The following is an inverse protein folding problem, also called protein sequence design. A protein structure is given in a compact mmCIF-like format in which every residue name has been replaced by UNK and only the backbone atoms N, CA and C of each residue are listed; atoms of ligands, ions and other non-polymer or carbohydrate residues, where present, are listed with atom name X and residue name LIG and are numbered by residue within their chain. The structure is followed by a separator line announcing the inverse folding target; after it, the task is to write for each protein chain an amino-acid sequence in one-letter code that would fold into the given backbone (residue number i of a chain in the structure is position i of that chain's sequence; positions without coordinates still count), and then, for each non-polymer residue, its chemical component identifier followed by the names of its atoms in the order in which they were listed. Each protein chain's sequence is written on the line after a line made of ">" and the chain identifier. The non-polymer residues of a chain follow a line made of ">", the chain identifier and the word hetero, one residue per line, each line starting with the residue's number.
data_IF_524583134936
#
_entry.id   IF_524583134936
#
_cell.length_a   1.000
_cell.length_b   1.000
_cell.length_c   1.000
_cell.angle_alpha   90.00
_cell.angle_beta   90.00
_cell.angle_gamma   90.00
#
_symmetry.space_group_name_H-M   'P 1'
#
loop_
_entity.id
_entity.type
_entity.pdbx_description
1 polymer ?
#
# COMPACT_ATOMS: atom_id res chain seq x y z
N UNK A 1 -2.19 7.58 -30.70
CA UNK A 1 -3.98 7.94 -31.18
C UNK A 1 -4.69 6.49 -31.29
N UNK A 2 -5.20 5.78 -30.22
CA UNK A 2 -5.68 4.67 -30.91
C UNK A 2 -7.16 5.05 -32.11
N UNK A 3 -6.66 3.95 -32.67
CA UNK A 3 -8.12 3.74 -33.88
C UNK A 3 -9.16 2.91 -33.20
N UNK A 4 -10.22 4.17 -33.05
CA UNK A 4 -11.33 3.62 -32.07
C UNK A 4 -12.16 2.29 -32.26
N UNK A 5 -12.15 1.46 -33.31
CA UNK A 5 -12.82 0.65 -33.56
C UNK A 5 -12.03 -0.44 -33.29
N UNK A 6 -10.70 -0.60 -32.61
CA UNK A 6 -10.01 -1.73 -31.99
C UNK A 6 -9.60 -1.70 -31.15
N UNK A 7 -10.73 -1.32 -29.70
CA UNK A 7 -10.25 -1.28 -28.41
C UNK A 7 -11.31 -2.56 -27.28
N UNK A 8 -10.77 -3.48 -27.44
CA UNK A 8 -11.67 -4.10 -26.54
C UNK A 8 -11.22 -3.58 -24.78
N UNK A 9 -12.16 -3.88 -23.81
CA UNK A 9 -12.55 -3.29 -22.46
C UNK A 9 -12.23 -4.92 -21.41
N UNK A 10 -11.12 -5.30 -20.77
CA UNK A 10 -11.45 -6.28 -19.84
C UNK A 10 -11.74 -5.78 -18.97
N UNK A 11 -13.20 -6.14 -17.87
CA UNK A 11 -13.57 -5.51 -16.41
C UNK A 11 -13.12 -6.70 -15.33
N UNK A 12 -12.46 -6.18 -14.44
CA UNK A 12 -11.93 -7.69 -13.01
C UNK A 12 -13.64 -7.90 -12.88
N UNK A 13 -14.88 -7.67 -12.63
CA UNK A 13 -15.67 -7.18 -12.06
C UNK A 13 -17.02 -7.87 -13.20
N UNK A 14 -18.02 -8.97 -12.19
CA UNK A 14 -19.43 -9.09 -13.46
C UNK A 14 -20.79 -8.30 -13.25
N UNK A 15 -20.52 -7.05 -12.39
CA UNK A 15 -21.62 -5.84 -12.37
C UNK A 15 -22.19 -5.08 -13.59
N UNK A 16 -23.53 -5.54 -13.83
CA UNK A 16 -24.20 -4.14 -14.47
C UNK A 16 -23.74 -2.75 -14.39
N UNK A 17 -23.60 -2.21 -12.54
CA UNK A 17 -23.35 -1.18 -12.54
C UNK A 17 -22.15 -0.67 -12.49
N UNK A 18 -20.93 -1.25 -12.65
CA UNK A 18 -19.56 -1.51 -13.53
C UNK A 18 -19.60 -0.79 -14.55
N UNK A 19 -20.32 -1.54 -15.42
CA UNK A 19 -20.45 -1.90 -17.00
C UNK A 19 -20.97 -0.25 -17.06
N UNK A 20 -22.08 0.32 -16.75
CA UNK A 20 -22.43 1.80 -16.42
C UNK A 20 -21.68 2.65 -16.15
N UNK A 21 -20.52 2.50 -14.79
CA UNK A 21 -19.50 3.63 -15.05
C UNK A 21 -18.78 3.67 -15.95
N UNK A 22 -18.18 2.51 -16.18
CA UNK A 22 -17.18 2.03 -17.51
C UNK A 22 -17.72 2.81 -18.31
N UNK A 23 -19.00 3.05 -18.97
CA UNK A 23 -19.40 3.70 -20.42
C UNK A 23 -19.47 4.92 -19.59
N UNK A 24 -20.15 5.46 -18.76
CA UNK A 24 -19.89 7.01 -18.11
C UNK A 24 -18.11 7.42 -18.00
N UNK A 25 -16.90 6.66 -17.58
CA UNK A 25 -16.09 7.21 -17.72
C UNK A 25 -15.41 6.96 -19.12
N UNK A 26 -15.41 6.20 -19.68
CA UNK A 26 -15.45 6.03 -21.67
C UNK A 26 -15.89 7.68 -22.23
N UNK A 27 -16.95 7.84 -21.79
CA UNK A 27 -17.86 9.36 -22.88
C UNK A 27 -17.26 10.61 -22.31
N UNK A 28 -16.48 10.36 -21.05
CA UNK A 28 -16.00 11.61 -20.39
C UNK A 28 -14.72 11.98 -20.66
N UNK A 29 -13.81 10.58 -21.39
CA UNK A 29 -12.35 10.97 -21.48
C UNK A 29 -12.33 10.64 -23.09
N UNK A 30 -13.82 11.03 -23.77
CA UNK A 30 -13.48 10.59 -25.35
C UNK A 30 -12.59 8.78 -26.10
N UNK A 31 -13.44 7.82 -25.34
CA UNK A 31 -12.61 6.71 -25.17
C UNK A 31 -14.13 5.88 -26.12
N UNK A 32 -13.82 4.96 -26.52
CA UNK A 32 -14.94 4.70 -27.49
C UNK A 32 -15.63 3.51 -26.39
N UNK A 33 -17.06 4.01 -26.51
CA UNK A 33 -18.19 3.75 -25.66
C UNK A 33 -17.96 1.67 -25.63
N UNK A 34 -18.13 0.97 -24.45
CA UNK A 34 -18.61 -0.79 -24.29
C UNK A 34 -19.90 -0.67 -24.82
N UNK A 35 -20.01 -1.70 -26.21
CA UNK A 35 -21.64 -1.30 -26.20
C UNK A 35 -21.67 -3.11 -26.18
N UNK A 36 -22.65 -3.97 -25.79
CA UNK A 36 -22.84 -5.62 -25.94
C UNK A 36 -23.25 -5.83 -27.35
N UNK A 37 -23.53 -5.02 -28.55
CA UNK A 37 -24.35 -5.34 -29.93
C UNK A 37 -22.48 -5.46 -30.08
N UNK A 38 -21.23 -4.72 -30.07
CA UNK A 38 -19.99 -4.41 -30.46
C UNK A 38 -19.01 -5.27 -29.94
N UNK A 39 -19.40 -6.08 -28.97
CA UNK A 39 -18.41 -7.31 -28.61
C UNK A 39 -17.19 -6.58 -28.35
N UNK A 40 -17.44 -5.17 -27.25
CA UNK A 40 -16.16 -4.55 -27.39
C UNK A 40 -15.31 -4.49 -26.05
N UNK A 41 -16.40 -4.92 -25.15
CA UNK A 41 -16.36 -5.26 -23.55
C UNK A 41 -15.97 -6.95 -23.20
N UNK A 42 -15.52 -7.58 -22.49
CA UNK A 42 -15.90 -8.73 -21.81
C UNK A 42 -15.68 -8.40 -20.19
N UNK A 43 -15.44 -9.51 -19.46
CA UNK A 43 -16.00 -10.01 -17.60
C UNK A 43 -15.30 -10.88 -17.07
N UNK A 44 -14.21 -11.08 -16.84
CA UNK A 44 -13.65 -12.33 -15.86
C UNK A 44 -14.47 -12.03 -14.31
N UNK A 45 -15.28 -12.98 -14.85
CA UNK A 45 -16.10 -13.48 -13.61
C UNK A 45 -15.60 -14.16 -12.67
N UNK A 46 -15.19 -14.03 -11.36
CA UNK A 46 -15.17 -14.47 -10.44
C UNK A 46 -15.37 -16.33 -10.46
N UNK A 47 -14.96 -17.17 -9.59
CA UNK A 47 -15.28 -18.03 -9.25
C UNK A 47 -16.64 -18.39 -8.84
N UNK A 48 -17.75 -19.16 -9.31
CA UNK A 48 -18.97 -18.98 -8.43
C UNK A 48 -18.72 -20.17 -6.94
N UNK A 49 -19.40 -20.03 -5.94
CA UNK A 49 -19.56 -20.94 -5.05
C UNK A 49 -20.68 -20.63 -4.76
N UNK A 50 -21.61 -22.15 -5.08
CA UNK A 50 -22.80 -22.15 -5.09
C UNK A 50 -23.11 -22.11 -3.21
N UNK A 51 -21.86 -22.73 -2.23
CA UNK A 51 -22.15 -23.07 -0.84
C UNK A 51 -20.39 -23.00 -1.09
N UNK A 52 -19.89 -22.33 0.91
CA UNK A 52 -19.03 -21.74 1.47
C UNK A 52 -18.12 -23.19 1.12
N UNK A 53 -18.25 -24.51 1.07
CA UNK A 53 -17.31 -25.67 1.33
C UNK A 53 -17.50 -25.74 -0.79
N UNK A 54 -17.57 -25.41 -1.16
CA UNK A 54 -17.79 -25.72 -2.67
C UNK A 54 -15.98 -24.93 -3.20
N UNK A 55 -15.17 -25.86 -3.88
CA UNK A 55 -14.02 -25.43 -4.84
C UNK A 55 -14.64 -24.53 -5.55
N UNK A 56 -13.84 -23.37 -6.03
CA UNK A 56 -14.75 -22.40 -6.87
C UNK A 56 -14.26 -22.86 -7.92
N UNK A 57 -15.18 -23.32 -9.38
CA UNK A 57 -15.77 -23.63 -10.55
C UNK A 57 -14.84 -21.98 -11.09
N UNK A 58 -13.86 -22.14 -11.81
CA UNK A 58 -13.55 -20.87 -12.90
C UNK A 58 -13.72 -21.22 -14.22
N UNK A 59 -14.72 -20.39 -14.54
CA UNK A 59 -15.27 -20.21 -15.94
C UNK A 59 -14.65 -19.62 -16.89
N UNK A 60 -13.74 -19.60 -17.75
CA UNK A 60 -13.49 -18.43 -18.78
C UNK A 60 -14.61 -17.86 -19.43
N UNK A 61 -14.42 -16.72 -19.68
CA UNK A 61 -15.64 -15.77 -20.29
C UNK A 61 -15.84 -16.47 -21.84
N UNK A 62 -17.12 -16.68 -22.52
CA UNK A 62 -17.16 -17.40 -23.72
C UNK A 62 -16.70 -15.93 -24.52
N UNK A 63 -16.98 -14.79 -24.27
CA UNK A 63 -16.59 -13.51 -25.36
C UNK A 63 -15.33 -13.62 -25.51
N UNK A 64 -14.06 -13.93 -24.41
CA UNK A 64 -12.53 -14.31 -24.66
C UNK A 64 -12.31 -15.01 -25.05
N UNK A 65 -13.49 -16.10 -25.63
CA UNK A 65 -12.99 -17.70 -27.01
C UNK A 65 -13.52 -16.74 -27.95
N UNK A 66 -14.54 -16.38 -28.02
CA UNK A 66 -15.17 -15.51 -29.91
C UNK A 66 -13.92 -14.47 -29.82
N UNK A 67 -13.16 -13.23 -29.32
CA UNK A 67 -12.49 -12.83 -29.63
C UNK A 67 -10.90 -13.70 -30.36
N UNK A 68 -10.93 -14.84 -29.27
CA UNK A 68 -9.35 -15.20 -30.02
C UNK A 68 -9.65 -15.83 -30.96
N UNK A 69 -10.70 -16.35 -31.63
CA UNK A 69 -11.25 -17.08 -32.85
C UNK A 69 -11.38 -16.17 -33.58
N UNK A 70 -11.45 -14.84 -33.34
CA UNK A 70 -11.65 -13.52 -34.42
C UNK A 70 -10.53 -13.46 -35.60
N UNK A 71 -10.35 -13.67 -36.68
CA UNK A 71 -9.37 -13.55 -37.66
C UNK A 71 -8.46 -11.84 -37.14
N UNK A 72 -9.32 -11.46 -36.94
CA UNK A 72 -8.84 -9.83 -36.71
C UNK A 72 -8.21 -9.47 -35.32
N UNK A 73 -8.53 -10.43 -34.22
CA UNK A 73 -7.89 -10.48 -32.77
C UNK A 73 -6.35 -9.99 -32.45
N UNK A 74 -5.53 -10.32 -33.84
CA UNK A 74 -4.26 -9.80 -33.51
C UNK A 74 -4.31 -7.74 -33.91
N UNK A 75 -4.83 -7.84 -33.73
CA UNK A 75 -5.28 -5.97 -34.68
C UNK A 75 -6.04 -5.69 -33.20
N UNK A 76 -6.69 -6.12 -32.04
CA UNK A 76 -7.21 -6.02 -31.31
C UNK A 76 -6.84 -5.44 -30.55
N UNK A 77 -6.85 -4.50 -29.18
CA UNK A 77 -5.89 -4.07 -27.87
C UNK A 77 -7.29 -4.16 -27.04
N UNK A 78 -6.56 -4.98 -26.00
CA UNK A 78 -7.23 -5.04 -25.02
C UNK A 78 -6.73 -4.37 -23.64
N UNK A 79 -7.40 -3.19 -22.98
CA UNK A 79 -7.30 -2.76 -21.94
C UNK A 79 -7.70 -3.25 -20.93
N UNK A 80 -7.18 -3.50 -20.10
CA UNK A 80 -7.79 -3.89 -18.36
C UNK A 80 -8.14 -2.96 -18.04
N UNK A 81 -9.51 -2.71 -17.06
CA UNK A 81 -10.17 -1.48 -16.63
C UNK A 81 -10.55 -1.87 -14.98
N UNK A 82 -10.27 -1.57 -14.32
CA UNK A 82 -10.63 -1.37 -12.69
C UNK A 82 -11.90 -0.37 -12.39
N UNK A 83 -12.24 -0.98 -11.37
CA UNK A 83 -13.56 -0.28 -11.18
C UNK A 83 -13.63 -0.22 -9.79
N UNK A 84 -13.29 0.54 -9.04
CA UNK A 84 -13.64 1.13 -7.40
C UNK A 84 -14.66 1.67 -7.05
N UNK A 85 -15.43 1.34 -6.00
CA UNK A 85 -16.76 1.69 -5.75
C UNK A 85 -16.43 2.50 -4.02
N UNK A 86 -16.20 3.96 -4.18
CA UNK A 86 -15.48 4.95 -3.09
C UNK A 86 -14.12 4.99 -2.66
N UNK A 87 -13.56 5.47 -1.65
CA UNK A 87 -12.23 5.21 -1.01
C UNK A 87 -11.97 4.07 -0.41
N UNK A 88 -10.91 3.44 -0.75
CA UNK A 88 -10.11 2.40 -0.55
C UNK A 88 -11.27 0.88 -0.04
N UNK A 89 -10.96 0.15 -0.51
CA UNK A 89 -11.90 -0.94 0.28
C UNK A 89 -12.06 -1.39 1.49
N UNK A 90 -12.48 -1.46 2.28
CA UNK A 90 -12.70 -2.01 3.77
C UNK A 90 -12.19 -3.22 3.44
N UNK A 91 -11.33 -3.90 4.34
CA UNK A 91 -11.16 -5.31 4.91
C UNK A 91 -11.44 -5.34 6.11
N UNK A 92 -12.20 -5.17 7.07
CA UNK A 92 -12.21 -5.36 8.56
C UNK A 92 -13.72 -5.33 8.95
N UNK A 93 -14.10 -6.60 9.50
CA UNK A 93 -14.63 -7.27 10.51
C UNK A 93 -16.30 -6.99 10.69
N UNK A 94 -16.47 -8.17 10.93
CA UNK A 94 -18.04 -8.49 11.23
C UNK A 94 -19.28 -8.42 10.65
N UNK A 95 -20.52 -7.74 10.21
CA UNK A 95 -21.34 -7.34 9.77
C UNK A 95 -20.89 -6.36 8.81
N UNK A 96 -19.77 -5.25 8.91
CA UNK A 96 -19.16 -3.99 8.21
C UNK A 96 -18.56 -5.11 7.27
N UNK A 97 -17.39 -6.20 7.20
CA UNK A 97 -17.36 -7.39 6.14
C UNK A 97 -18.25 -7.69 5.33
N UNK A 98 -19.67 -7.62 5.46
CA UNK A 98 -20.66 -8.17 4.50
C UNK A 98 -20.95 -7.06 3.76
N UNK A 99 -20.71 -5.58 4.02
CA UNK A 99 -21.38 -4.74 3.33
C UNK A 99 -19.81 -4.17 2.43
N UNK A 100 -19.02 -4.10 2.86
CA UNK A 100 -17.57 -3.64 2.17
C UNK A 100 -16.66 -4.46 1.61
N UNK A 101 -16.82 -5.76 1.51
CA UNK A 101 -16.23 -6.70 1.23
C UNK A 101 -16.37 -6.55 -0.58
N UNK A 102 -15.11 -5.86 -0.78
CA UNK A 102 -14.56 -6.30 -2.20
C UNK A 102 -13.57 -7.50 -2.19
N UNK A 103 -14.54 -8.87 -1.76
CA UNK A 103 -14.02 -10.12 -1.67
C UNK A 103 -13.68 -10.27 -3.31
N UNK A 104 -12.64 -11.26 -3.66
CA UNK A 104 -11.92 -11.33 -4.53
C UNK A 104 -12.72 -12.33 -5.49
N UNK A 105 -14.10 -12.47 -4.53
CA UNK A 105 -15.14 -13.18 -5.17
C UNK A 105 -16.42 -12.90 -5.52
N UNK A 106 -16.43 -12.82 -6.70
CA UNK A 106 -18.36 -12.88 -6.97
C UNK A 106 -19.15 -11.70 -5.90
N UNK A 107 -20.01 -11.09 -6.96
CA UNK A 107 -20.45 -9.57 -6.71
C UNK A 107 -21.68 -10.40 -6.74
N UNK A 108 -22.40 -9.86 -5.08
CA UNK A 108 -24.16 -10.15 -5.09
C UNK A 108 -24.45 -9.07 -5.76
N UNK A 109 -25.93 -9.16 -6.20
CA UNK A 109 -26.87 -7.88 -6.28
C UNK A 109 -27.07 -6.93 -5.13
N UNK A 110 -27.42 -7.44 -4.09
CA UNK A 110 -27.57 -6.28 -2.65
C UNK A 110 -26.15 -6.12 -1.87
N UNK A 111 -24.97 -6.69 -2.31
CA UNK A 111 -23.94 -6.02 -1.68
C UNK A 111 -23.31 -4.69 -2.74
N UNK A 112 -23.64 -4.93 -4.40
CA UNK A 112 -23.70 -3.71 -4.93
C UNK A 112 -24.32 -2.49 -5.25
N UNK A 113 -25.82 -2.78 -4.31
CA UNK A 113 -26.45 -1.52 -3.80
C UNK A 113 -26.04 -1.16 -2.84
N UNK A 114 -25.64 -1.65 -1.52
CA UNK A 114 -24.89 -1.17 -0.42
C UNK A 114 -23.91 -0.61 -0.64
N UNK A 115 -23.20 -0.72 -1.28
CA UNK A 115 -21.83 -0.35 -2.19
C UNK A 115 -22.63 1.34 -2.53
N UNK A 116 -23.02 1.40 -3.36
CA UNK A 116 -24.12 2.43 -3.94
C UNK A 116 -24.12 2.95 -2.75
N UNK A 117 -25.34 2.77 -1.90
CA UNK A 117 -25.98 3.43 -0.82
C UNK A 117 -24.45 4.10 0.06
N UNK A 118 -24.16 3.19 0.95
CA UNK A 118 -22.70 3.82 1.52
C UNK A 118 -21.80 4.62 0.95
N UNK A 119 -20.90 3.94 -0.11
CA UNK A 119 -19.89 4.99 -0.61
C UNK A 119 -20.88 6.27 -1.67
N UNK A 120 -21.71 6.67 -1.91
CA UNK A 120 -22.57 7.13 -2.74
C UNK A 120 -22.24 7.17 -4.65
N UNK A 121 -22.26 8.13 -5.00
CA UNK A 121 -21.78 8.19 -6.48
C UNK A 121 -20.32 7.69 -6.65
N UNK A 122 -19.57 8.20 -5.55
CA UNK A 122 -17.80 7.82 -6.11
C UNK A 122 -17.47 6.68 -6.24
N UNK A 123 -17.40 6.54 -8.19
CA UNK A 123 -16.61 5.32 -8.54
C UNK A 123 -15.13 5.64 -8.90
N UNK A 124 -14.55 5.18 -9.13
CA UNK A 124 -13.03 5.50 -9.70
C UNK A 124 -12.86 4.46 -10.66
N UNK A 125 -12.67 4.62 -11.95
CA UNK A 125 -12.38 4.18 -13.05
C UNK A 125 -11.06 4.07 -13.76
N UNK A 126 -10.31 3.28 -13.55
CA UNK A 126 -8.92 3.42 -14.00
C UNK A 126 -8.35 2.31 -15.17
N UNK A 127 -7.85 2.93 -16.43
CA UNK A 127 -7.76 2.50 -16.98
C UNK A 127 -6.10 2.42 -17.41
N UNK A 128 -5.86 1.05 -17.41
CA UNK A 128 -4.55 0.31 -17.30
C UNK A 128 -3.83 0.08 -18.68
N UNK A 129 -2.78 -0.30 -18.84
CA UNK A 129 -1.59 -0.11 -19.95
C UNK A 129 -2.31 -1.28 -20.86
N UNK A 130 -2.48 -1.20 -22.14
CA UNK A 130 -2.69 -2.56 -23.07
C UNK A 130 -2.02 -3.27 -22.51
N UNK A 131 -2.70 -4.63 -22.92
CA UNK A 131 -2.20 -5.73 -23.35
C UNK A 131 -1.54 -5.95 -24.80
N UNK A 132 -0.83 -5.86 -25.13
CA UNK A 132 -0.05 -5.69 -26.44
C UNK A 132 -0.52 -7.18 -27.56
N UNK A 133 -0.83 -7.14 -28.34
CA UNK A 133 -1.07 -8.91 -28.78
C UNK A 133 -0.23 -9.59 -29.22
N UNK A 134 1.11 -9.32 -29.64
CA UNK A 134 2.34 -9.76 -28.98
C UNK A 134 2.33 -10.69 -27.86
N UNK A 135 2.14 -10.18 -27.11
CA UNK A 135 1.95 -10.99 -25.75
C UNK A 135 1.05 -12.03 -25.56
N UNK A 136 0.14 -11.77 -26.15
CA UNK A 136 -1.14 -12.47 -26.25
C UNK A 136 -0.45 -14.21 -27.65
N UNK A 137 -0.71 -13.78 -28.53
CA UNK A 137 -0.07 -14.39 -29.95
C UNK A 137 1.05 -15.06 -30.63
N UNK A 138 2.14 -14.67 -29.89
CA UNK A 138 3.52 -15.14 -29.50
C UNK A 138 3.77 -16.47 -30.15
N UNK A 139 3.02 -17.23 -30.29
CA UNK A 139 2.87 -18.92 -30.43
C UNK A 139 1.50 -19.05 -31.30
N UNK A 140 1.70 -20.01 -32.26
CA UNK A 140 1.18 -21.23 -33.15
C UNK A 140 0.38 -21.91 -31.98
N UNK A 141 -0.48 -21.30 -30.91
CA UNK A 141 -0.89 -23.15 -30.12
C UNK A 141 -2.67 -22.51 -30.13
N UNK A 142 -2.67 -23.92 -29.59
CA UNK A 142 -4.30 -24.15 -29.93
C UNK A 142 -4.97 -22.74 -29.24
N UNK A 143 -6.69 -22.40 -29.70
CA UNK A 143 -7.35 -21.49 -29.00
C UNK A 143 -7.81 -20.92 -27.94
N UNK A 144 -7.99 -23.06 -27.27
CA UNK A 144 -7.98 -22.67 -26.27
C UNK A 144 -6.66 -22.64 -25.11
N UNK A 145 -5.48 -22.78 -25.55
CA UNK A 145 -4.48 -22.19 -24.65
C UNK A 145 -4.29 -20.99 -24.57
N UNK A 146 -4.79 -20.60 -25.93
CA UNK A 146 -4.39 -18.80 -25.89
C UNK A 146 -5.30 -18.26 -24.90
N UNK A 147 -6.60 -18.72 -24.80
CA UNK A 147 -7.51 -18.04 -24.26
C UNK A 147 -7.35 -17.98 -22.35
N UNK A 148 -6.41 -19.45 -22.15
CA UNK A 148 -6.33 -19.94 -21.15
C UNK A 148 -5.03 -18.79 -20.17
N UNK A 149 -4.09 -18.50 -21.29
CA UNK A 149 -3.03 -17.57 -21.28
C UNK A 149 -3.29 -16.56 -21.37
N UNK A 150 -4.05 -16.22 -21.70
CA UNK A 150 -4.97 -14.47 -21.19
C UNK A 150 -5.50 -14.23 -20.37
N UNK A 151 -6.41 -15.46 -19.80
CA UNK A 151 -6.96 -14.99 -18.46
C UNK A 151 -5.98 -15.09 -17.31
N UNK A 152 -5.14 -15.91 -17.66
CA UNK A 152 -4.29 -15.94 -16.48
C UNK A 152 -3.66 -14.46 -16.65
N UNK A 153 -2.36 -13.94 -17.93
CA UNK A 153 -1.81 -12.74 -17.79
C UNK A 153 -2.52 -11.40 -17.45
N UNK A 154 -4.47 -11.66 -17.93
CA UNK A 154 -5.01 -10.94 -17.03
C UNK A 154 -5.59 -10.65 -16.11
N UNK A 155 -5.65 -11.62 -14.93
CA UNK A 155 -5.40 -12.18 -13.63
C UNK A 155 -4.97 -11.58 -12.82
N UNK A 156 -3.46 -11.98 -13.15
CA UNK A 156 -2.29 -11.97 -12.96
C UNK A 156 -2.06 -9.78 -12.97
N UNK A 157 -2.19 -9.34 -14.02
CA UNK A 157 -2.47 -8.07 -13.83
C UNK A 157 -2.98 -6.60 -13.36
N UNK A 158 -4.58 -7.54 -12.85
CA UNK A 158 -5.54 -6.91 -11.94
C UNK A 158 -4.65 -7.31 -10.81
N UNK A 159 -4.55 -7.95 -10.38
CA UNK A 159 -4.31 -8.55 -8.94
C UNK A 159 -3.29 -7.63 -8.61
N UNK A 160 -2.04 -7.54 -9.47
CA UNK A 160 -0.78 -6.43 -9.18
C UNK A 160 -1.37 -5.40 -9.32
N UNK A 161 -2.31 -4.64 -10.37
CA UNK A 161 -2.95 -3.54 -10.46
C UNK A 161 -3.61 -3.43 -8.95
N UNK A 162 -4.41 -4.37 -8.59
CA UNK A 162 -5.42 -3.61 -7.27
C UNK A 162 -4.54 -3.79 -6.14
N UNK A 163 -3.66 -4.47 -5.95
CA UNK A 163 -2.26 -4.88 -5.17
C UNK A 163 -1.82 -3.16 -4.67
N UNK A 164 -1.37 -2.82 -5.92
CA UNK A 164 -0.83 -1.23 -5.63
C UNK A 164 -1.50 -0.36 -5.44
N UNK A 165 -3.21 -0.51 -5.51
CA UNK A 165 -4.02 0.41 -5.34
C UNK A 165 -4.62 0.18 -3.79
N UNK A 166 -5.02 -0.91 -3.40
CA UNK A 166 -5.67 -1.55 -2.51
C UNK A 166 -4.35 -2.04 -1.34
N UNK A 167 -3.05 -2.35 -1.67
CA UNK A 167 -2.83 -2.84 -1.03
C UNK A 167 -2.71 -4.37 -0.92
N UNK A 168 -1.87 -5.14 -0.25
CA UNK A 168 -1.92 -6.88 -0.45
C UNK A 168 -3.09 -6.81 0.63
N UNK A 169 -3.78 -8.01 0.78
CA UNK A 169 -4.45 -8.57 1.55
C UNK A 169 -4.20 -8.66 3.31
N UNK A 170 -3.84 -8.05 3.67
CA UNK A 170 -4.24 -7.50 5.29
C UNK A 170 -5.17 -8.62 5.84
N UNK A 171 -4.28 -9.98 6.09
CA UNK A 171 -4.74 -11.15 6.27
C UNK A 171 -4.42 -11.23 7.55
N UNK A 172 -4.89 -10.53 8.93
CA UNK A 172 -5.16 -10.73 10.22
C UNK A 172 -3.68 -10.76 10.56
N UNK A 173 -3.37 -9.55 11.83
CA UNK A 173 -2.27 -9.48 12.38
C UNK A 173 -1.84 -11.06 13.14
N UNK A 174 -2.30 -11.67 13.63
CA UNK A 174 -1.89 -12.94 13.93
C UNK A 174 -1.50 -14.01 12.90
N UNK A 175 -1.78 -13.59 11.80
CA UNK A 175 -1.04 -14.88 10.72
C UNK A 175 0.31 -14.00 10.13
N UNK A 176 0.10 -12.48 10.24
CA UNK A 176 1.87 -12.34 10.05
C UNK A 176 2.51 -12.49 11.40
N UNK A 177 2.01 -12.79 12.29
CA UNK A 177 2.38 -12.83 13.53
C UNK A 177 3.35 -14.43 13.77
N UNK A 178 2.15 -14.74 13.37
CA UNK A 178 2.70 -16.43 13.09
C UNK A 178 3.83 -17.05 11.65
N UNK A 179 3.49 -16.03 11.26
CA UNK A 179 4.47 -16.27 9.81
C UNK A 179 5.80 -15.45 10.58
N UNK A 180 5.94 -14.91 10.87
CA UNK A 180 7.62 -14.57 11.29
C UNK A 180 7.83 -15.24 12.33
N UNK A 181 7.47 -15.86 13.38
CA UNK A 181 7.51 -16.85 14.55
C UNK A 181 7.93 -18.15 13.95
N UNK A 182 7.54 -18.46 12.74
CA UNK A 182 7.51 -19.65 11.70
C UNK A 182 8.64 -19.93 10.78
N UNK A 183 9.50 -18.56 10.78
CA UNK A 183 10.55 -18.28 9.96
C UNK A 183 11.72 -19.08 10.52
N UNK A 184 13.11 -19.59 9.32
CA UNK A 184 14.25 -20.39 9.57
C UNK A 184 14.54 -19.81 10.25
N UNK A 185 15.07 -18.28 10.43
CA UNK A 185 16.11 -17.41 10.97
C UNK A 185 15.37 -17.24 12.54
N UNK A 186 14.25 -17.42 12.97
CA UNK A 186 13.71 -17.29 13.88
C UNK A 186 13.44 -18.49 15.02
N UNK A 187 13.75 -19.47 14.55
CA UNK A 187 13.76 -20.50 14.38
C UNK A 187 15.17 -21.36 15.10
N UNK A 188 15.68 -20.83 14.14
CA UNK A 188 17.45 -21.51 14.25
C UNK A 188 17.80 -20.34 15.35
N UNK A 189 17.62 -19.04 15.59
CA UNK A 189 17.72 -18.11 16.22
C UNK A 189 17.78 -18.51 17.87
N UNK A 190 16.14 -18.95 18.24
CA UNK A 190 15.60 -19.74 19.12
C UNK A 190 16.34 -21.38 19.39
N UNK A 191 16.71 -21.79 18.56
CA UNK A 191 17.28 -23.08 19.14
C UNK A 191 18.62 -22.71 19.39
N UNK A 192 19.49 -22.07 19.00
CA UNK A 192 21.00 -21.68 19.18
C UNK A 192 21.26 -21.17 20.63
N UNK A 193 19.64 -20.77 21.27
CA UNK A 193 19.80 -20.23 22.35
C UNK A 193 19.55 -21.24 23.04
N UNK A 194 18.62 -22.34 23.16
CA UNK A 194 18.24 -22.65 24.09
C UNK A 194 19.40 -24.10 24.08
N UNK A 195 19.84 -24.40 23.55
CA UNK A 195 20.88 -25.65 23.22
C UNK A 195 19.99 -26.83 23.90
N UNK A 196 19.04 -27.13 23.13
CA UNK A 196 18.23 -28.90 23.51
C UNK A 196 17.37 -27.81 24.83
N UNK A 197 17.49 -27.48 25.66
CA UNK A 197 16.52 -27.16 26.85
C UNK A 197 15.29 -26.77 26.15
N UNK A 198 14.10 -27.92 26.77
CA UNK A 198 12.77 -27.52 25.87
C UNK A 198 11.99 -26.26 27.05
N UNK A 199 12.62 -26.31 27.93
CA UNK A 199 12.23 -24.89 29.18
C UNK A 199 12.44 -23.60 28.26
N UNK A 200 14.34 -23.69 28.07
CA UNK A 200 14.36 -22.36 27.55
C UNK A 200 13.73 -21.83 26.25
N UNK A 201 13.65 -23.05 25.36
CA UNK A 201 13.20 -22.94 24.18
C UNK A 201 11.50 -22.38 24.19
N UNK A 202 11.03 -22.55 24.65
CA UNK A 202 9.27 -22.41 25.31
C UNK A 202 9.41 -20.87 25.83
N UNK A 203 10.58 -20.88 26.72
CA UNK A 203 10.18 -19.46 27.22
C UNK A 203 10.81 -18.08 25.98
N UNK A 204 12.01 -19.16 24.79
CA UNK A 204 12.14 -17.91 24.20
C UNK A 204 11.13 -17.47 22.83
N UNK A 205 10.42 -18.25 22.79
CA UNK A 205 9.26 -18.86 21.94
C UNK A 205 8.42 -17.72 22.61
N UNK A 206 7.86 -17.77 23.81
CA UNK A 206 6.93 -16.77 24.62
C UNK A 206 7.83 -15.41 24.28
N UNK A 207 9.14 -15.32 24.29
CA UNK A 207 9.87 -13.59 24.03
C UNK A 207 9.63 -13.38 22.58
N UNK A 208 9.69 -14.41 21.42
CA UNK A 208 9.98 -14.27 20.24
C UNK A 208 8.44 -13.08 19.56
N UNK A 209 7.26 -13.67 20.65
CA UNK A 209 6.53 -13.45 20.52
C UNK A 209 5.69 -12.59 20.99
N UNK A 210 6.25 -11.93 22.02
CA UNK A 210 5.87 -10.75 22.36
C UNK A 210 6.53 -9.60 21.78
N UNK A 211 7.93 -10.11 21.12
CA UNK A 211 8.56 -8.66 20.24
C UNK A 211 7.68 -8.76 18.85
N UNK A 212 7.21 -10.10 18.54
CA UNK A 212 6.63 -9.58 17.34
C UNK A 212 5.01 -9.11 17.87
N UNK A 213 4.43 -8.83 18.86
CA UNK A 213 3.04 -8.26 19.32
C UNK A 213 3.25 -6.71 18.82
N UNK A 214 4.83 -6.32 19.95
CA UNK A 214 5.69 -5.43 20.03
C UNK A 214 5.88 -4.54 18.61
N UNK A 215 6.12 -5.38 17.70
CA UNK A 215 6.55 -4.76 16.17
C UNK A 215 5.35 -4.42 15.66
N UNK A 216 4.68 -5.39 15.43
CA UNK A 216 3.39 -5.39 13.98
C UNK A 216 2.82 -4.52 14.80
N UNK A 217 2.26 -4.17 13.25
CA UNK A 217 1.26 -2.99 13.23
C UNK A 217 -0.19 -3.74 12.88
N UNK A 218 -1.67 -2.77 12.97
CA UNK A 218 -2.95 -3.56 13.26
C UNK A 218 -3.72 -2.75 12.39
N UNK A 219 -3.56 -2.39 11.28
CA UNK A 219 -4.73 -1.32 10.58
C UNK A 219 -5.67 -1.58 10.59
N UNK A 220 -6.79 -0.86 11.08
CA UNK A 220 -8.16 -0.89 10.79
C UNK A 220 -8.84 0.15 9.91
N UNK A 221 -9.26 -0.19 8.47
CA UNK A 221 -10.07 0.68 8.08
C UNK A 221 -11.20 1.52 8.56
N UNK A 222 -11.70 0.99 9.62
CA UNK A 222 -12.67 2.30 10.17
C UNK A 222 -12.06 3.11 11.25
N UNK A 223 -11.11 3.03 11.22
CA UNK A 223 -9.87 3.99 12.26
C UNK A 223 -9.15 4.95 11.19
N UNK A 224 -9.03 4.36 9.88
CA UNK A 224 -8.82 5.19 8.85
C UNK A 224 -9.62 5.80 7.93
N UNK A 225 -10.58 5.79 8.29
CA UNK A 225 -11.82 6.57 7.69
C UNK A 225 -11.93 7.59 8.84
N UNK A 226 -11.54 7.13 9.98
CA UNK A 226 -11.83 8.48 11.37
C UNK A 226 -10.60 9.11 10.90
N UNK A 227 -9.61 8.96 10.73
CA UNK A 227 -8.27 9.78 10.18
C UNK A 227 -8.77 10.68 9.13
N UNK A 228 -9.16 10.05 7.91
CA UNK A 228 -9.33 10.61 6.80
C UNK A 228 -10.40 12.34 7.02
N UNK A 229 -11.57 11.94 8.18
CA UNK A 229 -12.57 13.16 8.28
C UNK A 229 -11.65 13.88 9.23
N UNK A 230 -10.76 13.86 10.22
CA UNK A 230 -10.03 13.98 11.50
C UNK A 230 -9.00 15.16 10.64
N UNK A 231 -8.57 14.66 9.77
CA UNK A 231 -6.98 15.21 9.40
C UNK A 231 -8.03 15.95 7.87
N UNK A 232 -8.74 15.42 7.10
CA UNK A 232 -9.42 16.64 6.13
C UNK A 232 -10.33 17.70 6.97
N UNK A 233 -10.38 17.85 8.27
CA UNK A 233 -11.02 18.65 8.88
C UNK A 233 -9.65 20.25 9.31
N UNK A 234 -8.63 19.18 9.65
CA UNK A 234 -7.47 20.26 10.09
C UNK A 234 -6.95 20.63 9.29
N UNK A 235 -6.74 19.83 8.08
CA UNK A 235 -5.86 20.53 6.85
C UNK A 235 -6.93 21.69 6.54
N UNK A 236 -8.23 21.59 6.40
CA UNK A 236 -9.10 22.87 5.63
C UNK A 236 -9.93 23.73 6.20
N UNK A 237 -9.35 23.47 8.47
CA UNK A 237 -8.95 24.72 8.87
C UNK A 237 -7.79 25.37 9.83
N UNK A 238 -7.20 24.62 9.68
CA UNK A 238 -6.27 24.66 10.69
C UNK A 238 -4.55 25.40 9.18
N UNK A 239 -4.93 24.75 8.18
CA UNK A 239 -3.89 25.21 7.00
C UNK A 239 -5.00 25.81 5.95
N UNK A 240 -4.59 26.51 4.84
CA UNK A 240 -5.04 26.64 4.14
C UNK A 240 -5.07 25.13 2.68
N UNK A 241 -4.65 24.44 2.96
CA UNK A 241 -5.01 23.02 2.18
C UNK A 241 -3.46 22.18 2.54
N UNK A 242 -3.35 21.09 2.23
CA UNK A 242 -2.27 20.07 1.73
C UNK A 242 -1.78 19.75 0.72
N UNK A 243 -1.18 20.62 -0.06
CA UNK A 243 -0.94 20.84 -1.81
C UNK A 243 -0.04 19.26 -1.91
N UNK A 244 -0.17 19.00 -2.86
CA UNK A 244 0.90 17.63 -3.34
C UNK A 244 1.30 17.86 -5.06
N UNK A 245 2.66 17.74 -5.10
CA UNK A 245 3.39 17.61 -6.31
C UNK A 245 4.35 15.57 -6.37
N UNK A 246 3.86 15.50 -8.15
CA UNK A 246 4.09 14.58 -8.38
C UNK A 246 3.73 13.32 -7.99
N UNK A 247 2.73 13.01 -7.30
CA UNK A 247 1.87 11.86 -6.97
C UNK A 247 0.96 11.03 -8.60
N UNK A 248 1.58 11.65 -9.59
CA UNK A 248 0.60 10.94 -10.51
C UNK A 248 1.40 9.81 -10.84
N UNK A 249 2.58 9.93 -10.79
CA UNK A 249 4.03 8.96 -11.37
C UNK A 249 3.59 7.70 -10.26
N UNK A 250 3.39 7.87 -9.05
CA UNK A 250 2.79 7.02 -8.06
C UNK A 250 2.13 5.64 -8.46
N UNK A 251 1.50 6.07 -8.87
CA UNK A 251 0.31 4.71 -9.23
C UNK A 251 0.91 3.63 -10.42
N UNK A 252 1.87 4.17 -11.07
CA UNK A 252 2.30 3.07 -12.10
C UNK A 252 3.83 2.48 -11.15
N UNK A 253 4.28 3.29 -10.56
CA UNK A 253 5.58 2.77 -9.64
C UNK A 253 4.95 2.01 -8.81
N UNK A 254 4.19 1.73 -7.89
CA UNK A 254 3.47 1.23 -7.41
C UNK A 254 3.14 -0.88 -7.53
N UNK A 255 3.08 -0.78 -9.11
CA UNK A 255 2.66 -1.41 -9.85
C UNK A 255 4.19 -2.57 -9.92
N UNK A 256 3.83 -3.89 -9.21
CA UNK A 256 5.45 -4.52 -9.03
C UNK A 256 6.46 -4.36 -8.27
N UNK A 257 6.23 -2.74 -7.88
CA UNK A 257 6.96 -2.61 -6.84
C UNK A 257 6.75 -2.32 -5.27
N UNK A 258 7.64 -2.34 -4.46
CA UNK A 258 7.77 -1.83 -3.38
C UNK A 258 8.68 -0.48 -2.93
N UNK A 259 7.44 0.23 -2.55
CA UNK A 259 7.67 1.73 -2.40
C UNK A 259 8.00 1.72 -0.87
N UNK A 260 8.90 2.56 -0.21
CA UNK A 260 9.44 2.97 0.50
C UNK A 260 9.81 4.78 0.39
N UNK A 261 8.75 4.72 1.19
CA UNK A 261 8.90 6.40 1.50
C UNK A 261 9.89 7.27 2.16
N UNK A 262 10.68 8.03 2.00
CA UNK A 262 12.10 8.59 3.20
C UNK A 262 11.13 10.15 2.86
N UNK A 263 10.27 10.54 3.78
CA UNK A 263 10.23 11.78 4.05
C UNK A 263 11.18 12.87 4.61
N UNK A 264 10.98 13.80 4.77
CA UNK A 264 11.98 15.28 5.38
C UNK A 264 10.95 14.87 6.82
N UNK A 265 11.70 15.11 7.87
CA UNK A 265 10.55 15.15 9.00
C UNK A 265 11.31 16.71 10.01
N UNK A 266 10.20 17.44 9.62
CA UNK A 266 9.78 18.65 10.54
C UNK A 266 8.88 19.01 11.52
N UNK A 267 7.93 17.86 11.24
CA UNK A 267 6.55 18.51 12.04
C UNK A 267 5.97 16.51 12.81
N UNK A 268 5.47 16.29 13.39
CA UNK A 268 4.80 15.13 14.04
C UNK A 268 3.57 14.92 13.25
N UNK A 269 2.64 15.67 12.64
CA UNK A 269 2.25 15.30 11.63
C UNK A 269 2.53 14.76 10.51
N UNK A 270 3.96 15.02 9.77
CA UNK A 270 4.54 14.95 8.40
C UNK A 270 3.78 12.90 8.48
N UNK A 271 4.08 12.19 9.01
CA UNK A 271 3.42 11.01 8.37
C UNK A 271 2.03 11.02 8.34
N UNK A 272 0.88 11.48 9.00
CA UNK A 272 -0.24 11.78 9.03
C UNK A 272 -0.45 11.76 7.21
N UNK A 273 0.19 13.72 6.85
CA UNK A 273 0.35 13.76 6.24
C UNK A 273 0.67 13.11 4.52
N UNK A 274 1.32 12.50 4.91
CA UNK A 274 1.44 11.30 3.32
C UNK A 274 0.39 10.23 3.30
N UNK A 275 0.05 9.86 4.55
CA UNK A 275 -0.99 8.44 4.49
C UNK A 275 -2.40 9.19 4.11
N UNK A 276 -2.62 10.42 4.15
CA UNK A 276 -3.66 11.03 4.10
C UNK A 276 -3.93 11.69 2.57
N UNK A 277 -2.60 11.93 2.00
CA UNK A 277 -2.93 12.26 1.08
C UNK A 277 -2.63 11.05 -0.22
N UNK A 278 -1.92 9.94 0.06
CA UNK A 278 -2.33 8.95 -0.03
C UNK A 278 -3.66 8.28 -0.53
N UNK A 279 -3.86 8.74 1.22
CA UNK A 279 -5.83 7.51 0.50
C UNK A 279 -6.54 8.76 0.25
N UNK A 280 -6.38 9.77 0.16
CA UNK A 280 -7.17 10.51 -0.59
C UNK A 280 -7.38 10.57 -2.34
N UNK A 281 -5.81 9.86 -2.53
CA UNK A 281 -5.80 9.83 -3.89
C UNK A 281 -5.52 7.84 -4.47
N UNK A 282 -6.41 7.17 -4.03
CA UNK A 282 -6.92 6.11 -3.60
C UNK A 282 -5.46 5.14 -4.07
N UNK A 283 -4.09 5.59 -3.48
CA UNK A 283 -3.30 4.33 -2.86
C UNK A 283 -2.68 4.04 -1.81
N UNK A 284 -2.45 3.01 -2.08
CA UNK A 284 -1.83 2.05 -0.66
C UNK A 284 -1.04 2.70 0.17
N UNK A 285 -2.05 2.51 1.51
CA UNK A 285 -1.32 3.42 2.63
C UNK A 285 0.21 2.41 3.16
N UNK A 286 1.12 3.42 3.21
CA UNK A 286 2.61 2.42 3.60
C UNK A 286 1.91 1.83 4.97
N UNK A 287 3.02 1.16 5.21
CA UNK A 287 3.11 0.60 7.15
C UNK A 287 4.55 1.81 7.64
N UNK A 288 4.28 2.65 8.48
CA UNK A 288 5.11 3.64 9.20
C UNK A 288 5.86 3.02 10.27
N UNK A 289 7.17 3.60 10.38
CA UNK A 289 8.25 3.16 11.21
C UNK A 289 8.30 4.35 12.47
N UNK A 290 7.45 3.52 13.57
CA UNK A 290 7.54 4.61 14.40
C UNK A 290 8.48 3.93 15.79
N UNK A 291 8.67 5.08 16.38
CA UNK A 291 9.84 4.90 17.71
C UNK A 291 8.82 4.17 18.99
N UNK A 292 9.77 3.24 19.14
CA UNK A 292 9.06 2.20 20.78
C UNK A 292 8.55 3.54 21.72
N UNK A 293 9.22 4.54 21.35
CA UNK A 293 8.44 5.62 22.93
C UNK A 293 6.69 5.91 22.53
N UNK A 294 6.33 5.68 21.35
CA UNK A 294 5.35 6.20 20.86
C UNK A 294 4.01 4.81 21.46
N UNK A 295 4.52 3.63 21.58
CA UNK A 295 4.07 2.49 21.68
C UNK A 295 3.24 2.69 23.45
N UNK A 296 2.30 3.89 23.44
CA UNK A 296 1.89 4.10 24.87
C UNK A 296 0.33 3.11 24.48
N UNK A 297 -0.24 3.01 26.15
CA UNK A 297 -1.56 2.00 26.02
C UNK A 297 -2.58 2.57 24.90
N UNK A 298 -2.79 3.54 24.92
CA UNK A 298 -4.14 4.27 24.15
C UNK A 298 -3.19 4.75 22.77
N UNK A 299 -2.90 5.37 22.87
CA UNK A 299 -2.29 6.18 21.43
C UNK A 299 -1.47 5.00 20.55
N UNK A 300 -0.53 3.99 21.03
CA UNK A 300 0.02 2.71 20.12
C UNK A 300 -1.31 2.33 19.67
N UNK A 301 -1.77 1.78 20.54
CA UNK A 301 -2.96 1.15 19.43
C UNK A 301 -3.35 1.96 18.48
N UNK A 302 -4.09 3.31 18.57
CA UNK A 302 -4.83 4.66 17.35
C UNK A 302 -3.42 4.42 16.36
N UNK A 303 -2.22 4.83 16.83
CA UNK A 303 -1.61 4.77 15.54
C UNK A 303 -0.70 3.12 14.94
N UNK A 304 -1.20 2.32 15.67
CA UNK A 304 -0.87 0.74 15.11
C UNK A 304 -2.16 0.58 14.08
N UNK A 305 -3.33 0.79 14.76
CA UNK A 305 -4.55 0.90 13.77
C UNK A 305 -4.77 1.72 12.31
N UNK A 306 -3.45 2.62 12.37
CA UNK A 306 -2.93 3.52 11.25
C UNK A 306 -2.19 3.16 10.48
N UNK A 307 -1.20 1.81 10.70
CA UNK A 307 -0.56 1.15 9.52
C UNK A 307 0.99 1.68 10.56
N UNK A 308 1.07 2.15 11.51
CA UNK A 308 2.40 1.97 12.39
C UNK A 308 2.81 1.00 12.95
N UNK A 309 4.11 0.56 12.57
CA UNK A 309 4.84 -0.60 13.30
C UNK A 309 5.89 -0.20 14.51
N UNK A 310 6.38 -0.78 15.18
CA UNK A 310 7.27 0.16 16.44
C UNK A 310 8.57 -0.65 16.23
N UNK A 311 9.58 0.29 16.44
CA UNK A 311 11.08 -0.10 16.32
C UNK A 311 11.40 0.84 17.83
N UNK A 312 12.34 -0.11 18.49
CA UNK A 312 13.49 -0.05 19.63
C UNK A 312 14.40 0.79 18.57
N UNK A 313 15.06 1.82 19.23
CA UNK A 313 16.21 2.47 18.89
C UNK A 313 17.59 2.07 19.19
N UNK A 314 17.49 1.38 19.67
CA UNK A 314 18.81 0.13 20.08
C UNK A 314 18.44 -1.27 20.50
N UNK A 315 18.56 -2.16 19.55
CA UNK A 315 18.09 -3.55 19.61
C UNK A 315 19.36 -4.80 19.18
N UNK A 316 20.83 -3.92 18.82
CA UNK A 316 21.92 -4.88 18.49
C UNK A 316 22.20 -5.94 19.23
N UNK A 317 22.40 -5.22 20.87
CA UNK A 317 22.51 -6.67 21.83
C UNK A 317 21.36 -7.61 21.70
N UNK A 318 20.17 -7.52 21.09
CA UNK A 318 19.07 -8.46 21.29
C UNK A 318 19.23 -9.35 19.88
N UNK A 319 19.82 -10.38 19.92
CA UNK A 319 19.73 -10.81 18.30
C UNK A 319 18.25 -11.35 18.14
N UNK A 320 17.86 -11.77 19.42
CA UNK A 320 16.22 -12.18 19.12
C UNK A 320 15.39 -11.30 18.63
N UNK A 321 15.42 -10.15 18.90
CA UNK A 321 14.82 -8.81 18.53
C UNK A 321 14.88 -8.24 17.05
N UNK A 322 16.30 -8.46 17.05
CA UNK A 322 16.51 -8.30 15.80
C UNK A 322 16.29 -9.23 14.78
N UNK A 323 16.00 -10.41 14.65
CA UNK A 323 15.75 -11.38 14.10
C UNK A 323 13.93 -11.00 13.70
N UNK A 324 13.68 -11.20 14.67
CA UNK A 324 12.13 -11.00 14.39
C UNK A 324 12.27 -9.63 13.40
N UNK A 325 12.40 -8.30 14.12
CA UNK A 325 12.55 -7.24 13.19
C UNK A 325 12.66 -7.12 11.80
N UNK A 326 13.84 -8.12 11.42
CA UNK A 326 13.93 -8.88 10.05
C UNK A 326 13.24 -9.18 9.25
N UNK A 327 12.56 -10.13 9.93
CA UNK A 327 11.49 -11.23 9.42
C UNK A 327 10.46 -9.67 9.32
N UNK A 328 10.28 -9.73 10.06
CA UNK A 328 8.57 -8.41 10.07
C UNK A 328 8.97 -7.71 8.47
N UNK A 329 10.32 -6.80 8.56
CA UNK A 329 10.55 -6.27 6.88
C UNK A 329 10.36 -6.98 5.79
N UNK A 330 11.06 -8.28 6.17
CA UNK A 330 11.09 -9.06 4.71
C UNK A 330 9.63 -9.54 4.85
N UNK A 331 8.94 -9.85 5.50
CA UNK A 331 7.35 -10.32 5.20
C UNK A 331 6.45 -8.98 4.55
N UNK A 332 6.64 -8.37 5.31
CA UNK A 332 6.22 -6.89 4.56
C UNK A 332 6.65 -6.70 3.21
N UNK A 333 7.81 -6.60 2.75
CA UNK A 333 8.19 -6.71 1.16
C UNK A 333 7.47 -7.68 0.48
N UNK A 334 7.89 -9.25 0.88
CA UNK A 334 7.14 -10.35 0.46
C UNK A 334 5.43 -10.79 0.27
N UNK A 335 5.09 -9.68 0.97
CA UNK A 335 3.63 -9.29 0.74
C UNK A 335 2.97 -7.88 -0.29
N UNK A 336 4.10 -7.12 -0.57
CA UNK A 336 4.32 -6.29 -1.38
C UNK A 336 3.73 -4.75 -0.66
N UNK A 337 4.42 -4.76 0.79
CA UNK A 337 3.45 -3.64 1.55
C UNK A 337 4.73 -2.10 1.33
N UNK A 338 4.62 -1.35 0.36
CA UNK A 338 5.31 -0.12 0.92
C UNK A 338 5.36 0.33 2.57
N UNK A 339 6.85 1.15 2.68
CA UNK A 339 6.59 1.35 4.28
C UNK A 339 7.33 2.49 4.42
N UNK A 340 7.02 3.35 4.92
CA UNK A 340 7.19 4.75 5.74
C UNK A 340 8.45 4.77 6.53
N UNK A 341 9.40 5.75 6.40
CA UNK A 341 10.39 5.59 7.29
C UNK A 341 10.35 7.28 7.30
N UNK A 342 11.58 8.01 8.52
CA UNK A 342 12.63 8.65 8.49
C UNK A 342 13.58 8.77 8.54
N UNK A 343 14.53 9.11 7.28
CA UNK A 343 16.23 8.52 7.69
C UNK A 343 16.92 9.95 8.51
N UNK A 344 16.30 10.79 9.41
CA UNK A 344 17.15 11.63 10.17
C UNK A 344 16.87 11.34 11.22
N UNK A 345 15.79 9.84 11.70
CA UNK A 345 15.24 9.28 12.94
C UNK A 345 15.12 10.31 14.02
N UNK A 346 14.61 11.84 13.66
CA UNK A 346 14.19 12.78 14.36
C UNK A 346 13.58 13.92 13.61
N UNK A 347 13.09 15.22 14.50
CA UNK A 347 12.82 16.43 13.63
C UNK A 347 14.11 17.09 13.78
N UNK A 348 13.59 17.95 12.58
CA UNK A 348 14.68 19.32 12.35
C UNK A 348 13.92 20.46 13.31
N UNK A 349 14.72 21.11 13.82
CA UNK A 349 13.87 22.47 14.60
C UNK A 349 14.53 23.50 13.72
N UNK A 350 15.68 23.09 13.30
CA UNK A 350 16.27 24.46 12.57
C UNK A 350 15.78 24.66 10.67
N UNK A 351 14.62 23.46 10.28
CA UNK A 351 14.58 23.10 8.93
C UNK A 351 15.54 22.72 8.10
N UNK A 352 16.80 22.64 8.25
CA UNK A 352 17.83 21.89 7.41
C UNK A 352 17.89 20.49 7.66
N UNK A 353 17.79 19.53 7.14
CA UNK A 353 17.91 18.44 6.65
C UNK A 353 19.40 18.04 8.24
N UNK A 354 18.62 16.63 8.87
CA UNK A 354 19.39 15.72 9.59
C UNK A 354 20.31 14.73 9.25
N UNK A 355 21.64 14.68 9.32
CA UNK A 355 22.35 13.40 9.02
C UNK A 355 21.40 12.03 8.60
N UNK A 356 21.35 11.46 8.58
CA UNK A 356 21.10 10.17 7.87
C UNK A 356 21.24 9.08 9.15
N UNK A 357 19.89 8.36 9.43
CA UNK A 357 21.01 7.18 10.64
C UNK A 357 20.76 5.87 9.55
N UNK A 358 21.80 5.36 9.16
CA UNK A 358 22.29 4.23 8.20
C UNK A 358 21.23 2.95 9.01
N UNK A 359 20.94 2.92 10.50
CA UNK A 359 20.55 1.15 11.16
C UNK A 359 19.45 0.96 10.44
N UNK A 360 17.99 2.14 9.98
CA UNK A 360 17.33 1.44 9.70
C UNK A 360 17.13 1.25 8.16
N UNK A 361 17.81 1.85 7.13
CA UNK A 361 18.18 1.74 5.38
C UNK A 361 19.05 0.21 5.53
N UNK A 362 19.94 -0.06 6.36
CA UNK A 362 20.70 -1.08 6.13
C UNK A 362 19.93 -2.37 6.27
N UNK A 363 18.85 -2.36 7.62
CA UNK A 363 17.93 -3.43 7.26
C UNK A 363 16.95 -3.40 6.60
N UNK A 364 16.07 -2.63 5.92
CA UNK A 364 15.54 -2.74 4.53
C UNK A 364 16.76 -3.16 3.94
N UNK A 365 17.39 -2.77 3.19
CA UNK A 365 18.34 -3.27 2.07
C UNK A 365 18.35 -4.71 2.35
N UNK A 366 19.38 -5.37 3.65
CA UNK A 366 19.38 -6.36 4.37
C UNK A 366 18.25 -7.64 4.06
N UNK A 367 16.66 -6.95 3.94
CA UNK A 367 15.49 -7.92 4.21
C UNK A 367 15.00 -7.94 2.88
N UNK A 368 15.23 -7.27 2.05
CA UNK A 368 15.18 -7.75 0.18
C UNK A 368 16.00 -8.52 -0.57
N UNK A 369 17.54 -8.27 0.32
CA UNK A 369 18.46 -9.05 -0.99
C UNK A 369 18.72 -10.13 -1.54
N UNK A 370 17.76 -10.87 -0.66
CA UNK A 370 17.62 -12.35 -1.18
C UNK A 370 16.17 -12.60 -1.72
N UNK A 371 15.59 -11.62 -2.42
CA UNK A 371 14.10 -11.73 -2.86
C UNK A 371 14.29 -11.57 -4.09
N UNK A 372 13.66 -12.33 -5.03
CA UNK A 372 13.83 -12.36 -6.99
C UNK A 372 12.51 -11.30 -7.15
N UNK A 373 11.64 -11.43 -6.19
CA UNK A 373 10.18 -11.66 -6.40
C UNK A 373 9.78 -10.36 -7.16
N UNK A 374 10.43 -8.95 -6.25
CA UNK A 374 9.91 -7.27 -6.30
C UNK A 374 10.73 -6.47 -6.09
N UNK A 375 10.79 -5.50 -7.59
CA UNK A 375 11.97 -4.21 -7.42
C UNK A 375 11.39 -3.44 -5.97
N UNK A 376 12.17 -2.99 -5.36
CA UNK A 376 12.28 -1.91 -4.03
C UNK A 376 12.57 -0.50 -4.57
N UNK A 377 11.71 0.16 -4.57
CA UNK A 377 12.52 1.91 -4.66
C UNK A 377 12.36 2.90 -3.50
N UNK A 378 13.43 3.29 -3.51
CA UNK A 378 13.35 4.36 -2.58
C UNK A 378 12.70 5.96 -3.12
N UNK A 379 11.57 6.64 -2.37
CA UNK A 379 10.86 7.49 -3.38
C UNK A 379 11.09 8.42 -2.18
N UNK A 380 11.91 9.51 -2.05
CA UNK A 380 12.51 10.45 -1.55
C UNK A 380 10.97 11.92 -1.44
N UNK A 381 10.66 12.44 -0.08
CA UNK A 381 9.36 12.87 -0.35
C UNK A 381 9.68 14.57 0.57
N UNK A 382 9.68 15.65 -0.04
CA UNK A 382 9.95 16.80 0.62
C UNK A 382 8.59 17.04 1.44
N UNK A 383 8.94 17.85 2.44
CA UNK A 383 7.56 17.93 3.42
C UNK A 383 7.60 19.91 3.49
N UNK A 384 7.21 20.26 3.41
CA UNK A 384 7.19 21.74 3.99
C UNK A 384 5.77 22.83 4.13
N UNK A 385 6.46 24.00 4.92
CA UNK A 385 5.22 24.29 5.83
C UNK A 385 5.15 25.48 6.07
N UNK A 386 4.45 26.90 5.65
CA UNK A 386 4.51 27.98 6.01
C UNK A 386 4.95 28.60 7.12
N UNK A 387 4.45 27.61 7.72
CA UNK A 387 4.50 27.56 9.70
C UNK A 387 3.99 26.41 10.20
N UNK A 388 4.77 25.45 10.29
CA UNK A 388 4.98 24.11 11.68
C UNK A 388 4.16 24.78 12.54
N UNK A 389 3.71 23.50 13.03
CA UNK A 389 2.72 23.59 13.92
C UNK A 389 3.81 24.01 15.29
N UNK A 390 4.70 22.73 15.68
CA UNK A 390 5.15 22.82 17.00
C UNK A 390 6.49 24.59 16.92
N UNK A 391 6.27 25.76 15.54
CA UNK A 391 7.24 26.44 15.36
C UNK A 391 7.26 27.31 16.70
N UNK A 392 6.21 27.74 18.17
CA UNK A 392 6.39 28.24 19.30
C UNK A 392 7.28 27.63 19.69
N UNK A 393 6.98 25.94 20.08
CA UNK A 393 7.94 25.38 20.45
C UNK A 393 9.45 25.01 20.45
N UNK A 394 9.83 24.97 19.53
CA UNK A 394 10.85 25.46 18.48
C UNK A 394 11.90 26.12 18.83
N UNK A 395 10.78 27.77 19.05
CA UNK A 395 11.94 29.04 19.51
C UNK A 395 11.61 29.07 20.51
N UNK A 396 11.14 28.26 21.66
CA UNK A 396 11.08 28.50 23.41
C UNK A 396 12.41 27.27 23.50
N UNK A 397 12.36 26.21 23.06
CA UNK A 397 13.74 25.34 23.25
C UNK A 397 14.89 25.98 22.58
N UNK A 398 14.97 26.55 21.38
CA UNK A 398 16.21 27.36 20.72
C UNK A 398 16.64 28.34 21.98
N UNK A 399 15.55 29.08 22.61
CA UNK A 399 16.14 30.13 23.57
C UNK A 399 16.58 29.42 24.96
N UNK A 400 16.20 28.58 25.72
CA UNK A 400 16.51 27.67 26.72
C UNK A 400 17.17 26.85 26.95
N UNK A 401 17.73 26.66 25.23
CA UNK A 401 18.92 25.35 24.96
C UNK A 401 18.35 23.92 26.10
N UNK A 402 17.52 23.72 26.37
CA UNK A 402 16.82 22.89 26.96
C UNK A 402 15.52 22.15 26.25
N UNK A 403 16.41 20.76 26.08
CA UNK A 403 15.21 20.14 25.21
C UNK A 403 13.95 19.21 26.06
N UNK A 404 12.66 19.74 25.67
CA UNK A 404 11.79 19.29 26.51
C UNK A 404 11.37 17.61 25.99
N UNK A 405 10.77 16.94 27.52
CA UNK A 405 10.24 15.98 26.98
C UNK A 405 8.76 16.33 26.06
N UNK A 406 9.17 15.72 24.54
CA UNK A 406 7.74 16.00 24.04
C UNK A 406 6.60 15.20 24.19
N UNK A 407 5.68 14.83 24.93
CA UNK A 407 4.41 14.21 24.70
C UNK A 407 3.61 14.76 23.61
N UNK A 408 3.18 13.55 23.46
CA UNK A 408 1.85 13.37 21.45
C UNK A 408 0.87 14.36 22.54
N UNK A 409 0.72 14.17 23.89
CA UNK A 409 -0.24 15.27 24.38
C UNK A 409 -0.55 16.01 23.97
N UNK A 410 0.76 17.20 24.37
CA UNK A 410 1.34 18.38 23.98
C UNK A 410 0.80 18.94 22.79
N UNK A 411 0.62 17.78 21.30
CA UNK A 411 0.68 18.43 20.22
C UNK A 411 -0.80 18.44 20.22
N UNK A 412 -1.77 17.82 20.55
CA UNK A 412 -3.33 17.60 20.94
C UNK A 412 -3.70 18.98 21.18
N UNK A 413 -3.14 19.61 22.52
CA UNK A 413 -3.64 20.62 23.15
C UNK A 413 -3.10 21.85 22.20
N UNK A 414 -1.88 21.74 21.96
CA UNK A 414 -1.21 22.37 20.58
C UNK A 414 -1.90 22.82 19.23
N UNK A 415 -2.95 21.86 19.18
CA UNK A 415 -3.52 22.18 18.17
C UNK A 415 -4.78 22.77 18.56
N UNK A 416 -5.94 22.73 19.79
CA UNK A 416 -7.01 23.02 20.17
C UNK A 416 -6.33 24.65 20.76
N UNK A 417 -5.55 24.97 20.86
CA UNK A 417 -4.77 26.48 21.25
C UNK A 417 -4.57 27.09 20.28
N UNK A 418 -4.74 26.47 19.27
CA UNK A 418 -3.82 27.53 18.31
C UNK A 418 -5.36 28.17 17.57
N UNK A 419 -5.25 29.57 17.72
CA UNK A 419 -6.03 30.09 17.00
C UNK A 419 -5.84 30.77 15.79
N UNK A 420 -4.99 30.27 15.00
CA UNK A 420 -4.41 30.65 13.35
C UNK A 420 -4.41 29.93 12.96
N UNK A 421 -4.31 30.87 11.17
CA UNK A 421 -3.78 30.04 10.00
C UNK A 421 -2.38 29.80 10.03
N UNK A 422 -1.97 28.39 9.30
CA UNK A 422 -0.67 27.71 9.25
C UNK A 422 -0.50 28.20 7.99
N UNK A 423 -0.99 28.56 7.09
CA UNK A 423 -0.72 28.90 5.44
C UNK A 423 -0.70 27.33 4.58
N UNK A 424 -0.15 27.54 3.98
CA UNK A 424 0.01 26.22 2.89
C UNK A 424 1.21 25.05 3.63
N UNK A 425 0.60 23.57 3.24
CA UNK A 425 1.35 22.85 3.90
C UNK A 425 1.84 22.08 1.96
N UNK A 426 2.93 21.53 1.98
CA UNK A 426 3.39 20.89 0.08
C UNK A 426 4.26 20.12 0.92
N UNK A 427 3.57 18.86 -0.22
CA UNK A 427 4.44 17.64 -0.30
C UNK A 427 4.57 17.23 -1.66
N UNK A 428 6.21 17.40 -1.98
CA UNK A 428 6.40 16.73 -3.00
C UNK A 428 7.38 15.90 -2.97
N UNK A 429 7.11 14.87 -4.01
CA UNK A 429 7.74 13.73 -4.71
C UNK A 429 9.13 13.83 -5.01
N UNK A 430 10.08 13.35 -5.02
CA UNK A 430 11.18 13.38 -6.12
C UNK A 430 11.29 12.38 -7.01
N UNK A 431 12.09 12.36 -7.54
CA UNK A 431 12.35 10.91 -8.63
C UNK A 431 12.67 9.73 -7.89
N UNK A 432 12.19 8.30 -8.10
CA UNK A 432 12.23 7.06 -7.90
C UNK A 432 13.87 6.97 -7.72
N UNK A 433 14.47 5.91 -6.37
CA UNK A 433 15.59 5.59 -6.54
C UNK A 433 15.88 4.63 -6.39
N UNK A 434 16.44 3.44 -7.60
CA UNK A 434 16.36 1.77 -7.62
C UNK A 434 17.45 1.49 -6.40
N UNK A 435 16.92 0.43 -6.21
CA UNK A 435 17.79 0.13 -5.00
C UNK A 435 18.90 -1.22 -5.56
N UNK A 436 18.78 -1.12 -6.71
CA UNK A 436 19.57 -2.30 -7.54
C UNK A 436 20.75 -1.47 -7.45
N UNK A 437 20.99 -0.30 -7.93
CA UNK A 437 22.10 0.76 -8.07
C UNK A 437 22.98 0.92 -7.29
N UNK A 438 22.71 0.55 -5.99
CA UNK A 438 23.30 0.25 -4.70
C UNK A 438 24.01 -1.31 -4.93
N UNK A 439 23.65 -2.21 -5.23
CA UNK A 439 24.00 -3.51 -5.29
C UNK A 439 25.07 -3.84 -6.25
N UNK A 440 25.01 -2.60 -7.32
CA UNK A 440 26.01 -3.09 -8.41
C UNK A 440 27.22 -2.69 -7.62
N UNK A 441 28.79 -3.45 -8.23
CA UNK A 441 29.95 -2.72 -7.61
C UNK A 441 30.14 -1.56 -8.11
N UNK A 442 30.72 -0.61 -7.44
CA UNK A 442 31.15 0.51 -7.61
C UNK A 442 31.99 0.64 -8.86
N UNK A 443 32.26 1.68 -9.90
CA UNK A 443 33.08 1.67 -10.79
C UNK A 443 34.25 1.84 -10.29
N UNK A 444 34.29 2.20 -9.38
CA UNK A 444 35.62 2.43 -7.86
C UNK A 444 36.71 0.48 -8.15
N UNK A 445 35.43 -0.47 -8.03
CA UNK A 445 35.77 -1.90 -7.70
C UNK A 445 35.81 -2.63 -9.15
N UNK A 446 35.66 -1.83 -10.02
CA UNK A 446 35.95 -2.20 -11.53
C UNK A 446 37.21 -1.72 -12.15
N UNK A 447 37.97 -1.18 -11.38
CA UNK A 447 39.15 -0.69 -11.51
C UNK A 447 40.88 -1.05 -10.70
N UNK A 448 40.20 -2.49 -10.00
CA UNK A 448 40.97 -3.10 -9.01
C UNK A 448 41.02 -4.48 -10.01
#
# INVERSE_FOLDING_TARGET
>A
IIETNNVIYAISTGSNFDLNTLKKAAKTNNFPIPKKNKKNFFQLKGARRLFPWQTPRRRNPRELHELIKDPDAAKKIIIPVDIFWGKSPDRQDHWVKLIFRDSWEGSSFLRNLLKVIFNGRQANVFFHKPLESEEIFTQKKSSSHLVLKTDRLLRARFRRNRQAKLGPDISNRRTLIHSILNSSSVKKEISNFSKGSKKVEAAQNKRAYKYALEICSDISYPVIYLYDKALNWFWNNRYDGLEIIGIEKISDLAVGNSLIYTPSHRSHIDYLALSFKLYTNNLMLPQIVAGKNLNLPVLGRILRNGGAFFMRRSFGANKLYSKVFFEHLRKLFQRGYSIEFFPEGGRTRTGRLLSPRPGIISMIIKSFQDMDERDVKFLPISITYEKVLEGKSYLRESKRRIKEKESIFSIFSTISDFRGYLGNAYLQFGEPIDCLLYTSPSPRDALT
#
